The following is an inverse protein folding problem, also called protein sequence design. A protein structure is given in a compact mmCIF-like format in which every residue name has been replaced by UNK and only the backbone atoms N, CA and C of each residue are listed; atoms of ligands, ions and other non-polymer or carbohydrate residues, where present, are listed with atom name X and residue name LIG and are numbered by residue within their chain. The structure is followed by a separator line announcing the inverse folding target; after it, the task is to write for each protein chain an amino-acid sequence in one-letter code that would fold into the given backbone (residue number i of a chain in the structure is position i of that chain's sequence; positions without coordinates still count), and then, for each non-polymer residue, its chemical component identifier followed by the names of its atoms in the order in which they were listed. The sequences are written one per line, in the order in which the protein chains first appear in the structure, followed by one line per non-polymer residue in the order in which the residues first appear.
data_IF_847275931928
#
_entry.id   IF_847275931928
#
_cell.length_a   1.000
_cell.length_b   1.000
_cell.length_c   1.000
_cell.angle_alpha   90.00
_cell.angle_beta   90.00
_cell.angle_gamma   90.00
#
_symmetry.space_group_name_H-M   'P 1'
#
loop_
_entity.id
_entity.type
_entity.pdbx_description
1 polymer ?
#
# COMPACT_ATOMS: atom_id res chain seq x y z
N UNK A 1 -3.73 16.07 -6.07
CA UNK A 1 -4.45 14.78 -7.20
C UNK A 1 -4.46 13.42 -6.38
N UNK A 2 -4.96 12.43 -6.83
CA UNK A 2 -5.02 11.34 -6.59
C UNK A 2 -5.35 10.25 -7.34
N UNK A 3 -4.02 9.49 -7.55
CA UNK A 3 -3.83 8.36 -9.00
C UNK A 3 -4.01 7.22 -8.49
N UNK A 4 -5.33 6.59 -9.18
CA UNK A 4 -5.54 4.93 -8.17
C UNK A 4 -4.79 4.15 -9.72
N UNK A 5 -3.53 3.50 -9.21
CA UNK A 5 -3.19 2.18 -10.00
C UNK A 5 -4.05 0.91 -9.81
N UNK A 6 -5.00 0.35 -10.67
CA UNK A 6 -5.60 -0.55 -10.63
C UNK A 6 -4.49 -1.91 -11.09
N UNK A 7 -3.86 -2.59 -10.23
CA UNK A 7 -2.75 -3.55 -10.17
C UNK A 7 -3.44 -4.94 -10.53
N UNK A 8 -4.10 -5.57 -9.20
CA UNK A 8 -4.52 -6.80 -9.08
C UNK A 8 -6.20 -6.85 -8.68
N UNK A 9 -6.29 -8.13 -7.99
CA UNK A 9 -7.91 -8.27 -7.55
C UNK A 9 -7.88 -8.61 -6.03
N UNK A 10 -6.82 -8.26 -5.27
CA UNK A 10 -7.03 -8.10 -4.31
C UNK A 10 -7.45 -7.31 -3.25
N UNK A 11 -8.40 -6.33 -3.84
CA UNK A 11 -8.81 -5.23 -3.09
C UNK A 11 -9.94 -5.17 -2.95
N UNK A 12 -10.93 -3.79 -2.51
CA UNK A 12 -12.12 -3.79 -2.04
C UNK A 12 -12.58 -2.74 -2.99
N UNK A 13 -13.30 -2.74 -4.13
CA UNK A 13 -13.72 -2.11 -5.45
C UNK A 13 -14.28 -0.71 -4.56
N UNK A 14 -14.77 -0.68 -3.36
CA UNK A 14 -15.22 0.43 -3.01
C UNK A 14 -13.83 1.67 -2.55
N UNK A 15 -12.60 0.60 -2.35
CA UNK A 15 -11.36 1.57 -1.84
C UNK A 15 -11.11 2.29 -3.21
N UNK A 16 -11.24 2.23 -3.96
CA UNK A 16 -10.82 3.11 -5.72
C UNK A 16 -11.33 4.31 -4.91
N UNK A 17 -10.84 5.62 -4.92
CA UNK A 17 -11.70 6.99 -4.71
C UNK A 17 -12.53 7.72 -5.76
N UNK A 18 -13.18 8.00 -5.69
CA UNK A 18 -14.39 8.67 -6.34
C UNK A 18 -13.70 9.53 -7.73
N UNK A 19 -13.24 10.46 -7.14
CA UNK A 19 -12.42 11.78 -7.30
C UNK A 19 -10.63 11.56 -7.94
N UNK A 20 -10.27 10.17 -8.15
CA UNK A 20 -8.95 9.77 -8.70
C UNK A 20 -9.12 9.35 -10.42
N UNK A 21 -7.85 9.78 -10.58
CA UNK A 21 -7.48 9.82 -12.25
C UNK A 21 -7.08 7.85 -11.95
N UNK A 22 -7.83 7.28 -12.93
CA UNK A 22 -7.78 5.74 -12.43
C UNK A 22 -7.09 4.99 -13.47
N UNK A 23 -5.77 4.66 -13.46
CA UNK A 23 -5.01 4.10 -14.33
C UNK A 23 -4.75 2.27 -14.32
N UNK A 24 -5.22 1.66 -15.23
CA UNK A 24 -5.58 0.04 -14.53
C UNK A 24 -4.47 -0.46 -15.32
N UNK A 25 -3.42 -0.90 -14.91
CA UNK A 25 -2.08 -1.78 -15.33
C UNK A 25 -2.14 -3.06 -15.22
N UNK A 26 -1.72 -3.31 -17.07
CA UNK A 26 -1.97 -4.67 -17.27
C UNK A 26 -2.90 -5.13 -17.45
N UNK A 27 -3.44 -6.61 -16.84
CA UNK A 27 -4.57 -7.51 -16.95
C UNK A 27 -5.34 -6.82 -15.56
N UNK A 28 -4.96 -5.62 -14.45
CA UNK A 28 -5.59 -4.70 -13.69
C UNK A 28 -6.50 -3.74 -14.26
N UNK A 29 -6.52 -3.08 -16.10
CA UNK A 29 -7.12 -2.99 -16.32
C UNK A 29 -8.62 -3.75 -17.01
N UNK A 30 -8.43 -4.75 -17.26
CA UNK A 30 -9.55 -5.27 -17.39
C UNK A 30 -10.10 -5.95 -16.12
N UNK A 31 -9.43 -6.12 -15.31
CA UNK A 31 -10.09 -6.47 -13.91
C UNK A 31 -10.99 -4.93 -13.27
N UNK A 32 -10.60 -3.84 -13.49
CA UNK A 32 -11.69 -2.72 -13.21
C UNK A 32 -12.71 -2.22 -14.16
N UNK A 33 -12.78 -2.51 -15.74
CA UNK A 33 -13.96 -2.34 -16.24
C UNK A 33 -14.90 -3.81 -15.96
N UNK A 34 -14.65 -4.90 -16.07
CA UNK A 34 -14.85 -5.89 -15.27
C UNK A 34 -16.06 -5.72 -14.25
N UNK A 35 -15.45 -4.84 -13.63
CA UNK A 35 -16.02 -4.40 -12.16
C UNK A 35 -16.38 -2.67 -12.07
N UNK A 36 -16.96 -2.75 -13.12
CA UNK A 36 -17.71 -1.36 -13.95
C UNK A 36 -16.81 0.11 -12.88
N UNK A 37 -15.75 -0.24 -13.27
CA UNK A 37 -14.71 1.06 -12.90
C UNK A 37 -14.17 1.66 -14.55
N UNK A 38 -14.92 2.87 -14.58
CA UNK A 38 -14.10 3.69 -15.54
C UNK A 38 -12.41 4.05 -15.14
N UNK A 39 -11.54 3.56 -16.39
CA UNK A 39 -10.59 3.95 -16.54
C UNK A 39 -9.86 5.56 -17.42
N UNK A 40 -9.57 6.19 -16.89
CA UNK A 40 -8.62 7.64 -17.62
C UNK A 40 -7.54 7.04 -18.59
N UNK A 41 -6.90 5.92 -17.82
CA UNK A 41 -5.80 5.36 -18.33
C UNK A 41 -5.73 4.00 -18.80
N UNK A 42 -4.45 2.93 -19.35
CA UNK A 42 -4.14 1.75 -19.33
C UNK A 42 -2.95 1.70 -19.55
N UNK A 43 -2.20 1.20 -19.26
CA UNK A 43 -0.82 0.68 -19.13
C UNK A 43 -0.65 -0.27 -19.31
N UNK A 44 0.37 -1.22 -20.12
CA UNK A 44 0.86 -2.53 -20.27
C UNK A 44 1.70 -2.78 -21.73
N UNK A 45 1.51 -4.11 -21.70
CA UNK A 45 2.10 -5.10 -22.56
C UNK A 45 1.43 -6.28 -23.03
N UNK A 46 0.52 -5.96 -22.01
CA UNK A 46 -0.70 -7.39 -22.29
C UNK A 46 -0.25 -8.54 -22.35
N UNK A 47 0.10 -9.33 -21.84
CA UNK A 47 1.07 -10.66 -21.99
C UNK A 47 0.66 -11.22 -21.50
N UNK A 48 -0.78 -11.13 -20.21
CA UNK A 48 -1.07 -11.44 -19.52
C UNK A 48 -3.01 -11.41 -19.83
N UNK A 49 -3.41 -10.88 -20.26
CA UNK A 49 -4.23 -10.37 -20.85
C UNK A 49 -4.92 -11.39 -22.05
N UNK A 50 -5.82 -12.16 -22.39
CA UNK A 50 -6.38 -12.92 -23.51
C UNK A 50 -6.79 -11.85 -24.50
N UNK A 51 -7.11 -12.21 -25.62
CA UNK A 51 -7.22 -11.33 -26.87
C UNK A 51 -8.42 -10.74 -27.02
N UNK A 52 -9.56 -11.44 -26.14
CA UNK A 52 -10.41 -10.62 -25.90
C UNK A 52 -10.68 -9.31 -25.09
N UNK A 53 -9.71 -9.85 -23.65
CA UNK A 53 -9.45 -8.73 -22.73
C UNK A 53 -8.84 -7.62 -23.26
N UNK A 54 -8.09 -7.60 -23.91
CA UNK A 54 -7.47 -6.82 -24.37
C UNK A 54 -7.86 -6.10 -25.55
N UNK A 55 -8.97 -6.60 -26.31
CA UNK A 55 -10.03 -5.98 -27.14
C UNK A 55 -10.95 -5.14 -26.26
N UNK A 56 -11.18 -5.74 -25.46
CA UNK A 56 -12.33 -4.75 -24.78
C UNK A 56 -11.15 -3.70 -24.13
N UNK A 57 -10.28 -3.39 -23.31
CA UNK A 57 -9.52 -2.42 -22.78
C UNK A 57 -9.18 -1.22 -23.70
N UNK A 58 -8.73 -1.77 -24.85
CA UNK A 58 -8.92 -0.70 -26.40
C UNK A 58 -9.71 0.10 -26.92
N UNK A 59 -11.05 -1.13 -26.86
CA UNK A 59 -12.03 0.09 -26.87
C UNK A 59 -12.81 0.81 -25.78
N UNK A 60 -12.46 0.48 -24.73
CA UNK A 60 -13.16 1.15 -23.42
C UNK A 60 -12.29 1.91 -22.47
N UNK A 61 -11.02 2.19 -22.46
CA UNK A 61 -10.29 3.34 -21.70
C UNK A 61 -9.88 4.53 -22.86
N UNK A 62 -10.10 5.34 -22.67
CA UNK A 62 -9.73 6.76 -23.39
C UNK A 62 -8.32 6.42 -23.92
N UNK A 63 -7.17 6.87 -23.16
CA UNK A 63 -5.86 6.47 -23.20
C UNK A 63 -5.09 5.22 -22.84
N UNK A 64 -4.74 4.52 -23.65
CA UNK A 64 -3.68 3.18 -23.95
C UNK A 64 -2.25 3.72 -24.46
N UNK A 65 -1.41 2.94 -23.39
CA UNK A 65 -0.22 2.88 -23.60
C UNK A 65 0.41 1.41 -23.40
N UNK A 66 0.39 0.81 -25.05
CA UNK A 66 1.13 -0.31 -25.01
C UNK A 66 2.69 -0.21 -24.83
N UNK A 67 3.31 -1.15 -23.91
CA UNK A 67 4.53 -1.10 -23.88
C UNK A 67 5.23 -2.13 -24.19
N UNK A 68 6.57 -2.71 -24.83
CA UNK A 68 7.64 -3.55 -25.07
C UNK A 68 7.65 -4.52 -24.00
N UNK A 69 7.13 -6.09 -24.12
CA UNK A 69 7.77 -6.80 -23.23
C UNK A 69 9.02 -7.39 -22.84
N UNK A 70 10.19 -6.49 -23.65
CA UNK A 70 11.67 -6.74 -23.45
C UNK A 70 11.87 -4.72 -22.86
N UNK A 71 11.18 -4.22 -21.76
CA UNK A 71 11.72 -3.45 -21.06
C UNK A 71 12.46 -3.62 -19.71
N UNK A 72 12.66 -2.54 -19.23
CA UNK A 72 13.62 -2.48 -18.50
C UNK A 72 12.91 -2.05 -16.86
N UNK A 73 11.70 -1.99 -16.98
CA UNK A 73 10.89 -1.10 -16.05
C UNK A 73 9.70 -2.66 -15.93
N UNK A 74 9.55 -1.87 -14.70
CA UNK A 74 7.53 -2.78 -14.48
C UNK A 74 6.48 -1.49 -15.33
N UNK A 75 5.39 -2.19 -15.85
CA UNK A 75 4.10 -1.63 -15.85
C UNK A 75 4.08 -0.65 -14.60
N UNK A 76 4.41 -0.65 -14.14
CA UNK A 76 3.82 -0.10 -12.45
C UNK A 76 4.25 1.11 -12.30
N UNK A 77 5.86 0.74 -12.72
CA UNK A 77 7.30 1.47 -12.55
C UNK A 77 6.89 2.68 -13.49
N UNK A 78 6.47 2.19 -14.95
CA UNK A 78 6.23 2.83 -16.11
C UNK A 78 5.29 3.94 -16.21
N UNK A 79 4.33 4.25 -15.60
CA UNK A 79 2.85 4.52 -15.38
C UNK A 79 3.25 5.77 -14.00
N UNK A 80 4.13 5.06 -12.93
CA UNK A 80 4.17 5.98 -11.88
C UNK A 80 4.88 7.13 -12.80
N UNK A 81 6.28 6.78 -13.26
CA UNK A 81 7.05 7.82 -13.91
C UNK A 81 6.48 9.41 -15.02
N UNK A 82 5.67 8.77 -15.74
CA UNK A 82 4.39 9.66 -16.27
C UNK A 82 4.90 10.59 -15.18
N UNK A 83 3.41 9.91 -14.31
CA UNK A 83 2.86 11.03 -13.31
C UNK A 83 3.58 11.80 -12.50
N UNK A 84 4.61 11.37 -11.87
CA UNK A 84 5.46 11.68 -10.56
C UNK A 84 5.65 12.88 -10.46
N UNK A 85 5.57 13.53 -11.29
CA UNK A 85 6.17 15.45 -11.63
C UNK A 85 4.96 16.05 -11.04
N UNK A 86 3.78 15.75 -10.08
CA UNK A 86 2.80 16.35 -10.02
C UNK A 86 3.25 16.59 -8.67
N UNK A 87 3.52 17.51 -7.86
CA UNK A 87 4.49 17.79 -6.29
C UNK A 87 2.95 17.40 -5.36
N UNK A 88 2.36 17.75 -5.67
CA UNK A 88 0.89 17.66 -4.51
C UNK A 88 0.52 16.24 -5.06
N UNK A 89 0.85 14.96 -5.91
CA UNK A 89 -0.46 14.06 -5.70
C UNK A 89 0.00 12.99 -5.11
N UNK A 90 -0.81 12.06 -4.90
CA UNK A 90 -0.83 10.73 -3.81
C UNK A 90 -1.02 9.51 -4.92
N UNK A 91 -0.45 8.79 -4.75
CA UNK A 91 -0.33 7.54 -5.88
C UNK A 91 -0.49 6.20 -4.89
N UNK A 92 -1.65 5.66 -5.57
CA UNK A 92 -2.33 4.31 -4.68
C UNK A 92 -2.27 3.20 -5.50
N UNK A 93 -1.29 2.18 -5.23
CA UNK A 93 -0.90 0.52 -5.91
C UNK A 93 -2.46 -0.02 -5.20
N UNK A 94 -3.17 -0.27 -5.75
CA UNK A 94 -4.58 -0.83 -5.21
C UNK A 94 -4.01 -2.66 -5.89
N UNK A 95 -4.59 -3.32 -5.20
CA UNK A 95 -4.56 -4.92 -5.65
C UNK A 95 -2.85 -5.26 -5.33
N UNK A 96 -1.97 -4.72 -4.63
CA UNK A 96 -0.32 -5.14 -5.32
C UNK A 96 0.16 -5.83 -4.23
N UNK A 97 -0.57 -6.08 -3.26
CA UNK A 97 0.19 -6.52 -2.11
C UNK A 97 0.66 -8.11 -2.34
N UNK A 98 -0.38 -8.62 -2.60
CA UNK A 98 -0.94 -10.41 -3.07
C UNK A 98 -0.83 -10.30 -4.80
N UNK A 99 -0.21 -11.60 -4.76
CA UNK A 99 -0.04 -12.03 -6.47
C UNK A 99 0.90 -13.19 -6.43
N UNK A 100 1.04 -13.92 -7.66
CA UNK A 100 1.91 -15.14 -8.16
C UNK A 100 3.05 -14.81 -8.01
N UNK A 101 3.74 -13.93 -8.16
CA UNK A 101 5.20 -12.86 -8.51
C UNK A 101 5.59 -12.13 -7.25
N UNK A 102 5.97 -12.67 -6.17
CA UNK A 102 6.65 -12.01 -5.09
C UNK A 102 7.67 -10.54 -5.77
N UNK A 103 8.13 -11.00 -6.46
CA UNK A 103 9.24 -9.95 -7.19
C UNK A 103 8.65 -8.55 -7.49
N UNK A 104 7.35 -8.88 -8.39
CA UNK A 104 6.50 -7.69 -8.72
C UNK A 104 5.98 -6.76 -7.09
N UNK A 105 5.51 -7.67 -5.88
CA UNK A 105 5.61 -7.08 -4.87
C UNK A 105 6.59 -6.10 -4.32
N UNK A 106 8.26 -6.77 -4.07
CA UNK A 106 8.86 -6.13 -4.00
C UNK A 106 9.38 -4.84 -4.45
N UNK A 107 9.20 -4.73 -6.05
CA UNK A 107 9.45 -3.68 -7.08
C UNK A 107 8.90 -2.72 -6.63
N UNK A 108 7.27 -2.94 -6.21
CA UNK A 108 5.99 -1.67 -5.76
C UNK A 108 6.55 -1.65 -4.36
N UNK A 109 6.57 -2.08 -3.47
CA UNK A 109 7.71 -2.17 -2.24
C UNK A 109 8.54 -0.58 -1.77
N UNK A 110 9.96 -1.10 -3.17
CA UNK A 110 10.92 -0.07 -3.08
C UNK A 110 10.65 1.07 -3.57
N UNK A 111 8.97 0.98 -4.68
CA UNK A 111 8.55 2.86 -5.23
C UNK A 111 8.22 3.32 -3.31
N UNK A 112 7.48 2.39 -2.68
CA UNK A 112 6.59 2.94 -1.31
C UNK A 112 8.25 3.45 -1.02
N UNK A 113 9.18 2.97 -0.73
CA UNK A 113 10.09 3.00 0.40
C UNK A 113 11.03 4.46 0.01
N UNK A 114 11.04 4.83 -1.88
CA UNK A 114 11.48 5.63 -2.18
C UNK A 114 11.01 7.02 -1.91
N UNK A 115 9.62 6.71 -2.00
CA UNK A 115 8.54 8.20 -2.18
C UNK A 115 7.38 7.94 -1.10
N UNK A 116 7.08 8.88 -0.29
CA UNK A 116 6.33 9.22 0.80
C UNK A 116 4.89 9.55 0.35
N UNK A 117 4.35 9.48 -1.18
CA UNK A 117 3.42 10.29 -1.31
C UNK A 117 2.42 8.43 -1.98
N UNK A 118 3.30 7.77 -2.27
CA UNK A 118 3.19 6.15 -2.57
C UNK A 118 2.49 5.20 -1.92
N UNK A 119 1.38 4.51 -1.78
CA UNK A 119 1.19 4.01 -0.63
C UNK A 119 0.68 2.30 -1.44
N UNK A 120 0.52 1.34 -0.95
CA UNK A 120 0.07 0.34 -1.24
C UNK A 120 -1.18 -0.38 -0.60
N UNK A 121 -2.21 -0.85 -0.90
CA UNK A 121 -3.64 -0.62 -0.47
C UNK A 121 -4.04 -2.29 -1.29
N UNK A 122 -4.17 -3.13 -0.24
CA UNK A 122 -4.93 -4.70 -0.37
C UNK A 122 -6.61 -4.01 0.19
N UNK A 123 -7.54 -5.48 0.29
CA UNK A 123 -8.51 -5.43 1.04
C UNK A 123 -8.57 -5.68 2.67
N UNK A 124 -7.15 -5.97 2.83
CA UNK A 124 -6.98 -6.05 4.36
C UNK A 124 -5.29 -5.59 4.96
N UNK A 125 -4.85 -4.68 3.73
CA UNK A 125 -3.96 -4.93 4.11
C UNK A 125 -3.50 -3.39 3.47
N UNK A 126 -2.74 -1.87 4.33
CA UNK A 126 -2.20 -0.83 3.66
C UNK A 126 -0.70 -0.51 3.95
N UNK A 127 0.57 -0.33 3.25
CA UNK A 127 1.52 0.02 3.25
C UNK A 127 2.05 1.29 2.43
N UNK A 128 2.94 2.08 3.77
CA UNK A 128 3.18 3.63 3.51
C UNK A 128 4.27 3.82 4.40
N UNK A 129 5.02 5.34 3.48
CA UNK A 129 6.47 5.56 3.88
C UNK A 129 5.76 6.64 5.28
N UNK A 130 6.93 6.87 6.46
CA UNK A 130 6.79 7.82 7.16
C UNK A 130 7.77 8.41 7.02
N UNK A 131 8.23 9.59 6.17
CA UNK A 131 9.12 10.02 6.31
C UNK A 131 9.12 11.65 7.71
N UNK A 132 8.21 12.13 8.43
CA UNK A 132 7.82 13.29 9.30
C UNK A 132 6.60 12.65 10.05
N UNK A 133 6.57 13.10 11.38
CA UNK A 133 5.25 13.46 12.59
C UNK A 133 4.47 12.73 11.92
N UNK A 134 3.66 11.80 12.15
CA UNK A 134 1.98 11.69 12.03
C UNK A 134 1.00 10.91 13.03
N UNK A 135 -0.16 11.43 13.13
CA UNK A 135 -0.95 11.05 13.83
C UNK A 135 -2.17 10.70 13.29
N UNK A 136 -2.37 8.74 13.42
CA UNK A 136 -3.13 8.05 12.84
C UNK A 136 -4.31 7.31 13.37
N UNK A 137 -5.12 7.49 12.88
CA UNK A 137 -6.52 7.43 13.58
C UNK A 137 -6.40 5.91 13.65
N UNK A 138 -7.08 5.85 15.12
CA UNK A 138 -7.75 4.32 15.48
C UNK A 138 -8.10 2.91 14.13
N UNK A 139 -8.03 2.27 13.95
CA UNK A 139 -8.94 1.40 13.18
C UNK A 139 -8.96 0.22 13.96
N UNK A 140 -9.93 -0.42 14.01
CA UNK A 140 -10.53 -1.35 15.27
C UNK A 140 -10.19 -2.66 13.87
N UNK A 141 -9.67 -3.77 14.49
CA UNK A 141 -9.66 -4.99 14.19
C UNK A 141 -8.38 -5.01 13.28
N UNK A 142 -7.36 -4.12 13.80
CA UNK A 142 -6.30 -3.90 12.84
C UNK A 142 -4.97 -3.82 13.56
N UNK A 143 -3.81 -4.74 13.29
CA UNK A 143 -2.21 -4.37 13.83
C UNK A 143 -1.99 -3.19 12.94
N UNK A 144 -0.97 -2.70 13.81
CA UNK A 144 0.12 -1.83 12.61
C UNK A 144 1.78 -2.23 13.46
N UNK A 145 2.22 -2.23 12.45
CA UNK A 145 3.97 -2.27 12.37
C UNK A 145 4.53 -1.27 11.75
N UNK A 146 5.66 -1.30 12.23
CA UNK A 146 6.75 -0.21 11.92
C UNK A 146 8.37 -0.69 11.81
N UNK A 147 8.64 -0.84 10.66
CA UNK A 147 10.39 -1.07 10.19
C UNK A 147 11.14 -0.01 9.59
N UNK A 148 12.30 0.50 10.28
CA UNK A 148 12.74 1.45 10.29
C UNK A 148 13.59 0.81 9.04
N UNK A 149 14.00 1.92 8.22
CA UNK A 149 14.74 2.01 6.79
C UNK A 149 16.00 2.00 7.43
N UNK A 150 17.22 1.66 6.14
CA UNK A 150 18.52 2.49 5.97
C UNK A 150 18.97 1.98 7.32
N UNK A 151 19.70 2.39 7.93
CA UNK A 151 20.60 2.09 9.53
C UNK A 151 19.74 2.17 10.46
N UNK A 152 18.46 2.58 10.54
CA UNK A 152 17.71 2.78 11.49
C UNK A 152 16.68 3.92 11.44
N UNK A 153 15.85 4.17 12.39
CA UNK A 153 15.01 5.55 12.45
C UNK A 153 14.78 5.59 14.23
N UNK A 154 14.77 7.38 14.91
CA UNK A 154 15.00 7.32 16.33
C UNK A 154 13.76 8.18 16.05
N UNK A 155 12.69 7.37 17.35
CA UNK A 155 11.13 7.99 16.96
C UNK A 155 10.78 7.76 18.44
N UNK A 156 9.46 8.27 18.38
CA UNK A 156 8.66 7.52 19.52
C UNK A 156 6.90 7.38 19.13
N UNK A 157 6.42 6.64 19.82
CA UNK A 157 5.26 6.00 19.72
C UNK A 157 4.47 5.93 20.85
N UNK A 158 3.33 7.33 20.63
CA UNK A 158 2.64 6.85 21.57
C UNK A 158 0.82 7.00 21.29
N UNK A 159 0.23 6.34 22.19
CA UNK A 159 -1.32 5.70 21.93
C UNK A 159 -1.30 4.19 21.10
N UNK A 160 -0.17 3.56 21.66
CA UNK A 160 -0.47 2.42 21.47
C UNK A 160 -0.13 0.98 22.63
N UNK A 161 -0.59 0.08 21.99
CA UNK A 161 0.29 -1.06 23.06
C UNK A 161 1.54 -0.93 23.50
N UNK A 162 2.20 -1.02 22.30
CA UNK A 162 3.94 -0.79 22.45
C UNK A 162 3.92 0.38 22.26
N UNK A 163 4.35 1.35 23.11
CA UNK A 163 4.86 2.98 23.38
C UNK A 163 6.26 2.98 23.26
N UNK A 164 7.01 3.56 22.60
CA UNK A 164 8.37 3.91 22.37
C UNK A 164 8.79 5.25 22.95
N UNK A 165 9.72 5.63 23.85
CA UNK A 165 10.08 7.11 23.39
C UNK A 165 11.63 7.85 23.59
N UNK A 166 11.58 8.36 22.07
CA UNK A 166 13.13 9.05 21.86
C UNK A 166 14.11 7.25 21.15
N UNK A 167 13.20 6.34 20.98
CA UNK A 167 14.25 4.85 20.76
C UNK A 167 14.65 4.70 19.22
N UNK A 168 15.87 4.00 19.13
CA UNK A 168 16.78 3.82 17.68
C UNK A 168 15.92 2.76 17.65
N UNK A 169 15.29 2.66 16.74
CA UNK A 169 14.61 1.33 16.06
C UNK A 169 15.91 0.73 14.69
N UNK A 170 16.29 -0.11 14.91
CA UNK A 170 17.33 -0.96 13.84
C UNK A 170 16.76 -1.53 12.63
N UNK A 171 16.90 -2.06 11.73
CA UNK A 171 16.39 -3.29 11.20
C UNK A 171 16.93 -4.63 11.69
N UNK A 172 16.05 -5.76 12.02
CA UNK A 172 16.84 -6.83 12.82
C UNK A 172 17.01 -6.74 14.31
N UNK A 173 16.50 -5.28 14.64
CA UNK A 173 17.22 -5.34 16.37
C UNK A 173 16.37 -6.07 17.19
N UNK A 174 16.67 -5.53 18.46
CA UNK A 174 16.27 -6.40 19.82
C UNK A 174 14.62 -5.81 19.94
N UNK A 175 14.43 -4.99 19.20
CA UNK A 175 13.28 -4.35 19.61
C UNK A 175 12.23 -4.57 18.44
N UNK A 176 10.97 -5.05 18.24
CA UNK A 176 9.75 -5.63 16.83
C UNK A 176 9.01 -4.82 17.40
N UNK A 177 9.10 -3.80 16.42
CA UNK A 177 7.48 -2.43 16.47
C UNK A 177 6.63 -3.26 15.56
N UNK A 178 6.50 -4.66 15.36
CA UNK A 178 6.02 -5.32 14.45
C UNK A 178 4.10 -6.03 15.48
N UNK A 179 3.55 -5.76 14.58
CA UNK A 179 2.04 -6.48 15.60
C UNK A 179 1.34 -5.55 16.60
N UNK A 180 1.77 -4.17 16.88
CA UNK A 180 1.23 -3.48 17.41
C UNK A 180 -0.11 -3.26 17.44
N UNK A 181 -0.87 -2.30 18.61
CA UNK A 181 -1.86 -2.23 18.35
C UNK A 181 -2.71 -0.77 18.98
N UNK A 182 -3.62 -0.15 18.73
CA UNK A 182 -4.09 0.97 18.69
C UNK A 182 -4.42 1.01 19.90
N UNK A 183 -4.56 1.91 21.13
CA UNK A 183 -4.70 1.65 22.74
C UNK A 183 -5.80 3.23 22.92
N UNK A 184 -5.36 3.88 22.28
CA UNK A 184 -5.87 5.47 21.93
C UNK A 184 -6.84 5.32 20.62
N UNK A 185 -7.81 6.79 20.94
CA UNK A 185 -8.41 7.45 19.65
C UNK A 185 -7.84 7.88 18.24
N UNK A 186 -6.37 7.92 18.85
CA UNK A 186 -5.09 8.26 17.91
C UNK A 186 -3.80 7.57 18.19
N UNK A 187 -2.90 7.08 17.27
CA UNK A 187 -1.28 7.04 17.74
C UNK A 187 -1.04 7.88 17.11
N UNK A 188 0.17 8.60 17.86
CA UNK A 188 1.38 9.43 17.47
C UNK A 188 2.35 8.87 17.02
N UNK A 189 3.06 9.28 16.22
CA UNK A 189 4.62 8.44 15.80
C UNK A 189 4.95 9.56 15.20
N UNK A 190 6.45 10.44 16.53
CA UNK A 190 6.58 10.97 16.12
C UNK A 190 8.40 10.38 15.22
N UNK A 191 8.82 11.07 14.44
CA UNK A 191 10.38 10.59 13.79
C UNK A 191 11.57 11.37 13.83
N UNK A 192 11.97 11.65 14.82
CA UNK A 192 13.42 12.46 15.02
C UNK A 192 14.46 12.24 14.03
N UNK A 193 14.63 11.08 13.53
CA UNK A 193 15.34 11.05 12.56
C UNK A 193 15.47 9.35 11.58
N UNK A 194 15.63 9.57 10.72
CA UNK A 194 15.63 8.43 9.49
C UNK A 194 14.25 8.28 8.93
N UNK A 195 13.17 7.32 9.04
CA UNK A 195 12.15 6.77 8.03
C UNK A 195 11.72 5.52 8.52
N UNK A 196 10.26 5.83 8.50
CA UNK A 196 9.65 4.53 8.78
C UNK A 196 8.70 3.58 7.48
N UNK A 197 9.11 2.14 7.69
CA UNK A 197 7.72 1.95 7.00
C UNK A 197 6.65 1.35 6.90
N UNK A 198 5.19 2.00 7.23
CA UNK A 198 3.92 1.30 8.16
C UNK A 198 3.45 0.42 7.41
N UNK A 199 2.83 -0.43 7.95
CA UNK A 199 2.15 -1.73 7.45
C UNK A 199 0.52 -1.98 8.86
N UNK A 200 -0.25 -1.02 7.84
CA UNK A 200 -1.48 -1.70 8.84
C UNK A 200 -2.65 -2.59 8.13
N UNK A 201 -2.64 -3.81 8.79
CA UNK A 201 -2.96 -4.65 8.52
C UNK A 201 -4.23 -5.58 9.58
N UNK A 202 -5.00 -6.38 8.78
CA UNK A 202 -6.26 -6.82 9.57
C UNK A 202 -5.61 -8.05 10.68
N UNK A 203 -6.06 -7.89 11.89
CA UNK A 203 -5.79 -8.82 13.02
C UNK A 203 -6.49 -9.90 12.59
N UNK A 204 -5.70 -11.03 12.99
CA UNK A 204 -6.45 -12.07 13.20
C UNK A 204 -8.06 -12.75 13.99
N UNK A 205 -8.68 -12.81 13.88
CA UNK A 205 -9.90 -12.89 14.84
C UNK A 205 -9.78 -13.51 16.21
N UNK A 206 -8.95 -14.47 16.36
CA UNK A 206 -8.56 -14.99 17.79
C UNK A 206 -8.58 -13.70 18.82
N UNK A 207 -8.27 -13.00 18.35
CA UNK A 207 -7.99 -11.84 19.97
C UNK A 207 -9.49 -11.60 20.80
N UNK A 208 -10.14 -11.68 20.37
CA UNK A 208 -11.42 -11.03 21.24
C UNK A 208 -12.10 -12.67 22.39
N UNK A 209 -11.58 -14.14 22.30
CA UNK A 209 -12.35 -14.60 23.10
C UNK A 209 -11.32 -15.32 24.47
N UNK A 210 -10.12 -14.40 24.42
CA UNK A 210 -9.59 -14.97 25.81
C UNK A 210 -9.17 -13.95 26.79
N UNK A 211 -10.16 -12.94 27.17
CA UNK A 211 -10.30 -11.76 27.98
C UNK A 211 -11.29 -12.05 29.29
N UNK A 212 -11.90 -13.57 29.16
CA UNK A 212 -13.05 -13.84 30.33
C UNK A 212 -12.77 -15.08 30.81
N UNK A 213 -11.22 -15.81 30.82
CA UNK A 213 -11.16 -16.97 32.16
C UNK A 213 -9.34 -16.55 32.86
N UNK A 214 -9.87 -15.48 33.93
CA UNK A 214 -8.55 -15.71 34.73
C UNK A 214 -9.05 -14.41 36.05
N UNK A 215 -10.00 -15.19 36.58
CA UNK A 215 -10.40 -14.51 37.59
C UNK A 215 -10.90 -15.73 38.08
N UNK A 216 -10.27 -16.60 38.86
CA UNK A 216 -10.24 -17.78 40.26
C UNK A 216 -8.74 -18.49 40.02
N UNK A 217 -8.07 -18.09 40.95
CA UNK A 217 -7.28 -18.78 41.76
C UNK A 217 -6.44 -18.03 42.36
#
# INVERSE_FOLDING_TARGET
MIYAFVIGHHLSWKQIPIDSYKIGIDRGAFLALKHGIALNEAVGDWDSCTKEERQLILSSVPRVISLNSHKDDTDTMHAYREHQHEKDARFLLLGSIQGRRIEHFYANLELVCTDSRVEMIDKDTRIFLLDHDMSLPREEGRYISFFALGEGATISLHGFAYNLDHYHLIPAGPVSAVSNEFRSPLGEVNIHQGKLLCFISKSDARSSTHAIMNTHR
#
